data_IF_330995448352
#
_entry.id   IF_330995448352
#
_cell.length_a   1.000
_cell.length_b   1.000
_cell.length_c   1.000
_cell.angle_alpha   90.00
_cell.angle_beta   90.00
_cell.angle_gamma   90.00
#
_symmetry.space_group_name_H-M   'P 1'
#
loop_
_entity.id
_entity.type
_entity.pdbx_description
1 polymer ?
#
# COMPACT_ATOMS: atom_id res chain seq x y z
N UNK A 1 -14.88 0.00 -13.92
CA UNK A 1 -14.22 1.07 -13.71
C UNK A 1 -13.05 1.76 -13.88
N UNK A 2 -12.79 2.94 -13.92
CA UNK A 2 -11.42 3.52 -14.00
C UNK A 2 -10.87 3.90 -12.35
N UNK A 3 -12.02 3.67 -11.45
CA UNK A 3 -11.71 3.61 -9.92
C UNK A 3 -11.89 2.24 -9.27
N UNK A 4 -10.93 1.63 -9.22
CA UNK A 4 -10.95 -0.13 -8.45
C UNK A 4 -10.92 0.14 -6.67
N UNK A 5 -11.06 1.12 -5.90
CA UNK A 5 -11.15 1.06 -4.76
C UNK A 5 -12.55 1.57 -3.66
N UNK A 6 -12.35 1.75 -2.83
CA UNK A 6 -13.54 2.50 -2.33
C UNK A 6 -13.67 3.59 -1.97
N UNK A 7 -14.89 4.14 -2.58
CA UNK A 7 -14.42 5.72 -2.72
C UNK A 7 -14.44 6.32 -1.10
N UNK A 8 -13.13 7.02 -0.92
CA UNK A 8 -12.54 7.81 0.27
C UNK A 8 -13.28 9.15 0.45
N UNK A 9 -13.86 9.70 -0.41
CA UNK A 9 -14.69 10.49 -0.27
C UNK A 9 -13.14 11.76 -0.48
N UNK A 10 -11.90 11.69 -0.64
CA UNK A 10 -11.18 12.22 -1.00
C UNK A 10 -10.02 12.10 -2.17
N UNK A 11 -9.98 13.04 -2.85
CA UNK A 11 -9.00 13.89 -3.88
C UNK A 11 -7.71 13.06 -4.03
N UNK A 12 -7.32 12.04 -3.44
CA UNK A 12 -5.80 11.40 -3.23
C UNK A 12 -5.55 10.78 -4.48
N UNK A 13 -3.92 10.81 -4.69
CA UNK A 13 -2.91 10.01 -5.46
C UNK A 13 -4.10 9.11 -6.77
N UNK A 14 -4.71 8.22 -5.71
CA UNK A 14 -5.47 6.93 -6.34
C UNK A 14 -7.08 7.54 -7.19
N UNK A 15 -7.46 8.40 -6.69
CA UNK A 15 -8.80 9.51 -7.46
C UNK A 15 -8.16 9.97 -8.92
N UNK A 16 -7.09 10.69 -8.27
CA UNK A 16 -6.21 11.57 -9.56
C UNK A 16 -5.76 10.62 -10.69
N UNK A 17 -5.09 9.40 -10.30
CA UNK A 17 -4.90 8.60 -11.22
C UNK A 17 -6.08 7.68 -12.10
N UNK A 18 -7.08 7.36 -11.46
CA UNK A 18 -8.50 7.07 -11.93
C UNK A 18 -8.87 8.14 -13.05
N UNK A 19 -8.68 9.25 -12.36
CA UNK A 19 -9.28 10.28 -13.14
C UNK A 19 -8.36 10.37 -14.62
N UNK A 20 -7.25 10.50 -14.63
CA UNK A 20 -6.27 10.40 -15.98
C UNK A 20 -6.59 9.30 -16.36
N UNK A 21 -7.05 8.37 -15.96
CA UNK A 21 -7.02 6.79 -16.52
C UNK A 21 -7.86 7.22 -17.25
N UNK A 22 -9.27 7.32 -16.88
CA UNK A 22 -11.02 8.18 -17.08
C UNK A 22 -10.77 9.03 -18.42
N UNK A 23 -9.69 9.97 -18.10
CA UNK A 23 -9.54 11.36 -19.23
C UNK A 23 -8.67 10.98 -20.05
N UNK A 24 -7.89 10.14 -20.47
CA UNK A 24 -7.10 8.85 -21.86
C UNK A 24 -8.25 8.58 -22.55
N UNK A 25 -8.93 7.44 -21.74
CA UNK A 25 -9.41 6.69 -22.43
C UNK A 25 -10.82 7.50 -23.60
N UNK A 26 -11.42 8.62 -23.16
CA UNK A 26 -12.14 9.54 -23.25
C UNK A 26 -11.87 10.64 -24.43
N UNK A 27 -10.33 10.36 -24.59
CA UNK A 27 -9.89 11.06 -25.03
C UNK A 27 -10.02 13.02 -24.97
N UNK A 28 -10.39 13.40 -23.57
CA UNK A 28 -10.66 14.53 -22.96
C UNK A 28 -8.98 15.34 -22.50
N UNK A 29 -8.98 16.11 -21.83
CA UNK A 29 -7.77 17.04 -21.08
C UNK A 29 -7.53 16.03 -20.48
N UNK A 30 -5.90 15.72 -20.16
CA UNK A 30 -5.21 14.55 -19.19
C UNK A 30 -4.85 15.68 -18.13
N UNK A 31 -5.63 15.79 -17.09
CA UNK A 31 -4.57 17.01 -16.29
C UNK A 31 -5.08 16.15 -14.66
N UNK A 32 -5.66 15.24 -14.88
CA UNK A 32 -6.23 14.42 -13.55
C UNK A 32 -6.59 15.44 -12.59
N UNK A 33 -7.50 15.79 -12.94
CA UNK A 33 -8.73 17.05 -12.17
C UNK A 33 -9.95 16.79 -12.77
N UNK A 34 -10.97 16.76 -11.96
CA UNK A 34 -12.52 16.26 -12.32
C UNK A 34 -13.31 18.15 -13.04
N UNK A 35 -12.43 18.52 -13.87
CA UNK A 35 -12.72 19.56 -14.14
C UNK A 35 -14.03 19.72 -15.08
N UNK A 36 -15.40 20.52 -15.91
CA UNK A 36 -16.38 20.69 -16.37
C UNK A 36 -16.71 19.74 -17.32
N UNK A 37 -15.76 19.62 -18.07
CA UNK A 37 -15.53 18.36 -19.45
C UNK A 37 -15.66 16.88 -18.66
N UNK A 38 -14.82 16.44 -17.58
CA UNK A 38 -14.41 15.46 -17.29
C UNK A 38 -15.57 15.00 -16.24
N UNK A 39 -16.78 15.75 -15.96
CA UNK A 39 -17.62 15.65 -14.72
C UNK A 39 -18.72 15.80 -15.54
N UNK A 40 -18.76 16.29 -16.46
CA UNK A 40 -20.28 16.25 -18.24
C UNK A 40 -19.95 15.24 -18.64
N UNK A 41 -18.68 14.26 -19.11
CA UNK A 41 -18.87 13.30 -18.96
C UNK A 41 -18.81 11.95 -18.52
N UNK A 42 -18.49 11.86 -16.94
CA UNK A 42 -18.39 10.94 -15.91
C UNK A 42 -20.26 11.05 -16.05
N UNK A 43 -20.91 12.05 -15.45
CA UNK A 43 -22.15 11.91 -15.02
C UNK A 43 -23.08 11.59 -16.27
N UNK A 44 -22.93 11.62 -17.61
CA UNK A 44 -23.10 11.50 -19.07
C UNK A 44 -23.27 10.40 -19.69
N UNK A 45 -23.90 10.09 -21.06
CA UNK A 45 -24.45 8.72 -21.41
C UNK A 45 -23.07 8.57 -22.25
N UNK A 46 -22.20 9.31 -22.40
CA UNK A 46 -21.30 9.50 -23.55
C UNK A 46 -19.80 8.93 -23.11
N UNK A 47 -19.44 8.66 -22.62
CA UNK A 47 -18.39 8.30 -21.46
C UNK A 47 -18.04 6.84 -22.25
N UNK A 48 -16.80 6.72 -22.67
CA UNK A 48 -15.96 5.26 -23.42
C UNK A 48 -15.67 4.68 -21.62
N UNK A 49 -16.58 3.51 -21.37
CA UNK A 49 -16.30 2.72 -19.90
C UNK A 49 -15.23 1.77 -20.75
N UNK A 50 -14.64 1.07 -20.12
CA UNK A 50 -14.04 -0.16 -20.30
C UNK A 50 -15.17 -1.38 -19.77
N UNK A 51 -15.03 -2.06 -20.49
CA UNK A 51 -15.87 -3.31 -20.24
C UNK A 51 -15.72 -4.08 -19.23
N UNK A 52 -16.64 -4.31 -17.69
CA UNK A 52 -16.56 -4.86 -16.84
C UNK A 52 -15.76 -6.24 -16.80
N UNK A 53 -14.18 -5.75 -16.70
CA UNK A 53 -13.17 -6.75 -17.22
C UNK A 53 -13.61 -7.70 -16.11
N UNK A 54 -14.15 -9.12 -15.90
CA UNK A 54 -14.23 -9.96 -14.87
C UNK A 54 -13.51 -10.40 -14.20
N UNK A 55 -12.12 -9.83 -14.60
CA UNK A 55 -10.83 -10.36 -13.94
C UNK A 55 -9.62 -9.03 -14.32
N UNK A 56 -10.09 -7.93 -13.61
CA UNK A 56 -8.71 -7.12 -13.27
C UNK A 56 -7.64 -8.23 -12.10
N UNK A 57 -6.89 -8.91 -12.77
CA UNK A 57 -5.58 -9.92 -11.99
C UNK A 57 -5.17 -8.42 -11.68
N UNK A 58 -5.58 -8.13 -10.38
CA UNK A 58 -4.14 -7.13 -9.77
C UNK A 58 -2.81 -8.03 -9.52
N UNK A 59 -1.93 -8.03 -9.27
CA UNK A 59 -0.82 -8.37 -8.91
C UNK A 59 -0.98 -9.15 -7.61
N UNK A 60 -1.94 -10.50 -7.11
CA UNK A 60 -1.72 -10.99 -6.11
C UNK A 60 -0.14 -11.41 -5.34
N UNK A 61 0.00 -11.26 -4.70
CA UNK A 61 0.98 -11.99 -4.22
C UNK A 61 0.67 -13.75 -3.44
N UNK A 62 1.40 -14.61 -3.30
CA UNK A 62 1.08 -15.90 -2.99
C UNK A 62 0.69 -15.57 -1.60
N UNK A 63 -0.44 -16.50 -1.40
CA UNK A 63 -0.71 -16.55 0.20
C UNK A 63 -0.57 -17.71 0.93
N UNK A 64 0.53 -18.79 -0.08
CA UNK A 64 1.49 -19.74 0.73
C UNK A 64 2.73 -18.89 1.56
N UNK A 65 2.98 -20.18 2.53
CA UNK A 65 4.54 -20.05 2.99
C UNK A 65 5.16 -20.17 2.27
N UNK A 66 6.32 -19.45 1.89
CA UNK A 66 7.05 -19.70 1.03
C UNK A 66 9.12 -20.12 1.83
N UNK A 67 8.89 -20.45 2.96
CA UNK A 67 10.48 -20.33 3.94
C UNK A 67 10.17 -21.57 4.62
N UNK A 68 10.42 -21.82 5.37
CA UNK A 68 10.32 -23.13 6.73
C UNK A 68 9.85 -22.47 7.61
N UNK A 69 9.56 -23.01 8.33
CA UNK A 69 9.35 -22.79 10.47
C UNK A 69 7.92 -22.48 10.00
N UNK A 70 7.62 -22.03 11.84
CA UNK A 70 6.23 -21.19 12.36
C UNK A 70 5.49 -20.16 11.94
N UNK A 71 4.39 -19.54 11.09
CA UNK A 71 4.43 -18.49 10.56
C UNK A 71 4.57 -17.27 11.87
N UNK A 72 5.51 -16.69 11.62
CA UNK A 72 5.61 -15.18 12.73
C UNK A 72 4.39 -14.47 12.61
N UNK A 73 3.75 -14.24 13.45
CA UNK A 73 2.58 -13.29 14.22
C UNK A 73 3.38 -12.13 14.72
N UNK A 74 2.94 -10.83 15.42
CA UNK A 74 3.27 -10.16 16.09
C UNK A 74 1.76 -9.36 16.92
N UNK A 75 2.00 -9.14 17.71
CA UNK A 75 0.70 -8.25 18.41
C UNK A 75 0.01 -6.70 18.12
N UNK A 76 -1.03 -6.44 17.97
CA UNK A 76 -1.30 -4.74 17.49
C UNK A 76 -0.48 -4.40 18.01
N UNK A 77 -0.39 -2.94 17.81
CA UNK A 77 0.02 -2.01 18.39
C UNK A 77 -0.87 -0.65 17.95
N UNK A 78 -0.77 0.19 19.05
CA UNK A 78 -1.56 1.69 18.34
C UNK A 78 -0.57 2.12 17.46
N UNK A 79 -1.08 3.39 16.69
CA UNK A 79 0.18 4.07 15.83
C UNK A 79 0.93 4.94 16.75
N UNK A 80 0.28 5.82 17.59
CA UNK A 80 0.67 6.64 18.13
C UNK A 80 1.84 5.79 18.83
N UNK A 81 2.05 4.64 19.84
CA UNK A 81 2.63 3.99 20.00
C UNK A 81 3.87 3.41 18.86
N UNK A 82 3.70 2.86 18.02
CA UNK A 82 4.18 2.75 16.34
C UNK A 82 5.28 4.05 15.94
N UNK A 83 4.60 4.84 16.02
CA UNK A 83 5.34 6.25 15.31
C UNK A 83 6.46 6.30 16.28
N UNK A 84 6.73 6.40 17.78
CA UNK A 84 7.61 6.38 18.81
C UNK A 84 8.75 5.39 18.45
N UNK A 85 8.13 4.24 18.29
CA UNK A 85 9.28 2.97 18.16
C UNK A 85 9.76 2.90 16.52
N UNK A 86 9.08 3.42 16.05
CA UNK A 86 9.44 3.55 14.57
C UNK A 86 9.95 4.82 13.85
N UNK A 87 11.26 5.21 14.34
CA UNK A 87 11.65 6.43 14.41
C UNK A 87 12.17 6.47 12.65
N UNK A 88 12.14 8.04 12.19
CA UNK A 88 12.07 8.01 10.52
C UNK A 88 13.85 8.45 10.84
N UNK A 89 14.17 7.76 9.75
CA UNK A 89 15.74 7.50 9.60
C UNK A 89 16.42 6.06 9.64
N UNK A 90 15.65 5.25 10.38
CA UNK A 90 16.08 4.11 11.21
C UNK A 90 15.64 2.95 10.19
N UNK A 91 16.37 1.79 9.90
CA UNK A 91 15.97 0.59 9.25
C UNK A 91 15.16 -0.46 10.59
N UNK A 92 14.06 -1.29 9.49
CA UNK A 92 13.55 -2.07 9.89
C UNK A 92 13.37 -3.42 9.48
N UNK A 93 13.08 -4.53 10.34
CA UNK A 93 12.54 -5.94 9.31
C UNK A 93 11.24 -5.82 9.58
N UNK A 94 10.94 -6.14 8.19
CA UNK A 94 9.56 -6.41 7.60
C UNK A 94 9.74 -8.13 6.99
N UNK A 95 8.20 -8.64 8.21
CA UNK A 95 8.37 -9.89 7.19
C UNK A 95 6.68 -10.56 6.60
N UNK A 96 6.51 -10.70 5.48
CA UNK A 96 5.34 -10.82 5.61
C UNK A 96 4.81 -12.01 5.80
N UNK A 97 3.31 -12.13 6.22
CA UNK A 97 3.08 -13.28 6.96
C UNK A 97 2.55 -14.03 6.03
N UNK A 98 2.04 -13.95 4.55
CA UNK A 98 1.47 -15.29 4.13
C UNK A 98 3.21 -15.77 3.86
N UNK A 99 3.78 -15.32 2.88
CA UNK A 99 4.68 -15.93 2.36
C UNK A 99 6.24 -16.25 3.04
N UNK A 100 6.43 -15.48 4.70
CA UNK A 100 7.16 -15.58 5.70
C UNK A 100 9.09 -15.00 5.28
N UNK A 101 8.85 -14.13 4.24
CA UNK A 101 9.70 -13.77 3.28
C UNK A 101 10.13 -12.10 4.26
N UNK A 102 11.25 -11.95 4.60
CA UNK A 102 11.40 -11.05 5.49
C UNK A 102 12.74 -9.71 4.77
N UNK A 103 12.19 -8.41 4.63
CA UNK A 103 13.18 -7.61 4.04
C UNK A 103 13.28 -6.12 4.76
N UNK A 104 14.28 -5.54 4.53
CA UNK A 104 14.19 -4.45 5.46
C UNK A 104 13.75 -3.00 4.44
N UNK A 105 13.40 -2.18 5.70
CA UNK A 105 12.94 -0.99 4.93
C UNK A 105 13.49 0.02 5.78
N UNK A 106 13.59 1.49 5.17
CA UNK A 106 13.65 2.63 6.00
C UNK A 106 12.48 3.10 6.15
N UNK A 107 12.58 4.05 7.67
CA UNK A 107 10.87 4.88 7.74
C UNK A 107 11.85 5.85 6.93
N UNK A 108 10.78 6.55 6.19
CA UNK A 108 11.44 7.72 5.29
C UNK A 108 10.39 9.24 5.17
N UNK A 109 9.40 8.89 6.16
CA UNK A 109 8.37 9.76 6.63
C UNK A 109 7.41 9.33 7.05
N UNK A 110 6.11 9.83 6.92
CA UNK A 110 4.56 9.42 7.19
C UNK A 110 4.26 10.14 7.88
N UNK A 111 2.86 9.86 8.20
CA UNK A 111 1.79 11.27 9.32
C UNK A 111 0.66 10.31 9.63
N UNK A 112 0.50 9.80 10.51
CA UNK A 112 -0.91 8.84 10.95
C UNK A 112 -0.96 7.20 10.23
N UNK A 113 0.55 6.86 9.69
CA UNK A 113 1.10 6.18 9.25
C UNK A 113 2.75 6.26 8.67
N UNK A 114 3.44 4.87 8.29
CA UNK A 114 4.60 5.08 8.32
C UNK A 114 4.84 5.11 6.48
N UNK A 115 5.73 5.71 5.83
CA UNK A 115 5.89 6.08 4.83
C UNK A 115 7.60 5.11 5.29
N UNK A 116 7.68 3.96 4.10
CA UNK A 116 8.69 3.23 4.17
C UNK A 116 9.38 2.85 2.79
N UNK A 117 10.26 2.89 2.74
CA UNK A 117 11.60 2.73 1.42
C UNK A 117 12.01 1.40 1.70
N UNK A 118 12.73 0.59 0.71
CA UNK A 118 13.43 -0.70 0.45
C UNK A 118 14.35 -0.28 0.80
N UNK A 119 15.38 -0.95 1.87
CA UNK A 119 16.68 -0.15 2.48
C UNK A 119 17.84 -0.17 1.23
N UNK A 120 17.56 -1.66 0.31
CA UNK A 120 18.38 -1.91 -0.91
C UNK A 120 17.62 -2.61 -1.60
N UNK A 121 18.53 -2.89 -2.92
CA UNK A 121 18.05 -3.47 -4.06
C UNK A 121 17.30 -4.93 -4.06
N UNK A 122 18.32 -5.81 -2.85
CA UNK A 122 17.87 -6.67 -2.55
C UNK A 122 17.01 -7.29 -1.60
N UNK A 123 16.70 -5.97 -0.81
CA UNK A 123 15.30 -6.18 -0.10
C UNK A 123 13.91 -5.45 -1.33
N UNK A 124 14.09 -5.02 -2.06
CA UNK A 124 12.93 -4.30 -2.95
C UNK A 124 12.86 -5.89 -4.15
N UNK A 125 13.43 -6.46 -4.42
CA UNK A 125 13.62 -8.01 -4.69
C UNK A 125 12.72 -8.57 -4.15
N UNK A 126 12.56 -8.83 -2.72
CA UNK A 126 11.76 -9.73 -2.06
C UNK A 126 10.59 -9.26 -1.73
N UNK A 127 10.68 -7.53 -1.46
CA UNK A 127 9.69 -7.09 -1.63
C UNK A 127 8.45 -7.54 -2.65
N UNK A 128 9.17 -7.12 -4.42
CA UNK A 128 8.31 -7.91 -5.62
C UNK A 128 8.10 -9.57 -5.17
N UNK A 129 8.74 -9.89 -4.64
CA UNK A 129 8.08 -11.26 -4.40
C UNK A 129 7.26 -11.74 -3.70
N UNK A 130 7.20 -11.12 -2.39
CA UNK A 130 6.23 -11.41 -1.74
C UNK A 130 4.58 -10.60 -2.26
N UNK A 131 4.55 -10.29 -3.38
CA UNK A 131 3.99 -9.11 -4.28
C UNK A 131 3.41 -9.96 -5.48
N UNK A 132 4.33 -11.00 -6.18
CA UNK A 132 4.10 -11.95 -7.25
C UNK A 132 4.87 -11.56 -8.37
N UNK A 133 5.91 -10.86 -8.06
CA UNK A 133 7.07 -10.63 -8.70
C UNK A 133 7.18 -9.28 -9.14
N UNK A 134 6.23 -8.14 -8.59
CA UNK A 134 5.75 -6.92 -9.13
C UNK A 134 5.81 -6.23 -7.82
N UNK A 135 5.56 -4.93 -8.09
CA UNK A 135 4.36 -4.35 -6.57
C UNK A 135 3.11 -4.06 -7.38
N UNK A 136 2.40 -4.08 -6.46
CA UNK A 136 1.16 -3.59 -6.70
C UNK A 136 0.38 -3.25 -5.58
N UNK A 137 -1.01 -3.49 -6.21
CA UNK A 137 -1.80 -2.20 -4.90
C UNK A 137 -2.65 -3.05 -3.92
N UNK A 138 -2.30 -4.36 -3.70
CA UNK A 138 -2.55 -5.07 -2.76
C UNK A 138 -2.33 -4.74 -1.58
N UNK A 139 -2.75 -5.33 -0.38
CA UNK A 139 -2.45 -4.88 1.08
C UNK A 139 -1.62 -6.37 1.68
N UNK A 140 -0.70 -6.19 2.27
CA UNK A 140 -0.57 -7.73 2.84
C UNK A 140 -0.40 -7.70 4.68
N UNK A 141 -0.92 -8.55 5.04
CA UNK A 141 -0.49 -8.57 6.68
C UNK A 141 1.25 -9.09 6.83
N UNK A 142 1.71 -7.98 7.86
CA UNK A 142 2.87 -8.26 7.96
C UNK A 142 3.58 -8.10 9.41
N UNK A 143 4.39 -8.51 9.33
CA UNK A 143 4.96 -8.64 11.04
C UNK A 143 6.45 -7.77 11.19
N UNK A 144 5.97 -6.33 11.75
CA UNK A 144 7.41 -5.36 11.67
C UNK A 144 8.25 -5.92 13.03
N UNK A 145 9.56 -5.83 13.03
CA UNK A 145 10.23 -6.17 14.73
C UNK A 145 11.04 -4.50 15.00
N UNK A 146 10.13 -4.24 15.64
CA UNK A 146 10.31 -2.91 16.32
C UNK A 146 10.94 -3.12 17.76
N UNK A 147 12.41 -2.90 18.22
CA UNK A 147 13.22 -3.13 19.78
C UNK A 147 12.86 -4.62 19.77
N UNK A 148 13.57 -5.43 19.08
CA UNK A 148 12.61 -6.58 19.39
C UNK A 148 11.43 -7.46 19.63
N UNK A 149 10.49 -6.60 19.79
CA UNK A 149 9.23 -6.87 19.45
C UNK A 149 8.53 -7.23 17.98
N UNK A 150 7.96 -8.11 17.96
CA UNK A 150 7.11 -8.69 16.78
C UNK A 150 5.42 -7.95 16.54
N UNK A 151 5.56 -6.65 15.90
CA UNK A 151 3.61 -5.98 15.75
C UNK A 151 3.69 -6.61 14.36
N UNK A 152 1.95 -6.38 14.28
CA UNK A 152 1.45 -6.45 13.36
C UNK A 152 0.83 -5.35 12.57
N UNK A 153 1.10 -5.79 11.48
CA UNK A 153 1.10 -4.35 10.79
C UNK A 153 0.23 -4.52 9.00
N UNK A 154 -0.16 -3.71 8.59
CA UNK A 154 -0.39 -3.90 6.98
C UNK A 154 0.35 -3.26 6.13
N UNK A 155 1.22 -3.36 5.25
CA UNK A 155 1.70 -3.12 4.24
C UNK A 155 1.22 -2.89 2.79
N UNK A 156 0.77 -1.70 2.15
CA UNK A 156 0.57 -1.83 0.73
C UNK A 156 1.68 -1.58 -0.08
N UNK A 157 1.57 -2.47 -0.88
CA UNK A 157 2.47 -2.75 -2.18
C UNK A 157 2.81 -1.73 -2.93
N UNK A 158 2.07 -1.33 -3.77
CA UNK A 158 2.72 0.10 -4.42
C UNK A 158 3.46 1.28 -3.97
N UNK A 159 4.66 1.63 -4.42
CA UNK A 159 5.70 2.94 -4.01
C UNK A 159 4.86 4.27 -4.91
N UNK A 160 4.32 4.95 -3.89
CA UNK A 160 4.24 6.32 -4.44
C UNK A 160 4.65 7.27 -4.21
N UNK A 161 4.28 8.49 -4.34
CA UNK A 161 5.26 9.93 -4.14
C UNK A 161 6.39 10.35 -4.08
N UNK A 162 7.50 10.56 -3.18
CA UNK A 162 8.32 11.11 -3.55
C UNK A 162 9.37 9.69 -2.82
N UNK A 163 10.76 9.64 -3.15
CA UNK A 163 11.74 9.09 -2.72
C UNK A 163 12.60 9.27 -2.39
N UNK A 164 13.67 8.60 -1.77
CA UNK A 164 14.83 9.31 -0.64
C UNK A 164 16.00 8.06 -0.54
N UNK A 165 15.66 7.26 -1.14
CA UNK A 165 16.83 5.83 -1.31
C UNK A 165 16.87 5.45 -2.90
N UNK A 166 17.65 6.14 -3.75
CA UNK A 166 17.89 6.31 -4.87
C UNK A 166 18.68 4.70 -5.60
N UNK A 167 19.45 3.82 -4.54
CA UNK A 167 20.03 2.65 -4.67
C UNK A 167 19.30 1.80 -4.57
N UNK A 168 17.91 1.70 -4.18
CA UNK A 168 17.00 0.06 -3.79
C UNK A 168 16.32 -0.01 -4.89
N UNK A 169 16.47 1.01 -6.23
CA UNK A 169 15.38 0.57 -7.09
C UNK A 169 13.88 0.89 -7.69
N UNK A 170 13.25 1.13 -5.73
CA UNK A 170 12.74 1.28 -5.54
C UNK A 170 11.92 2.60 -6.13
N UNK A 171 10.85 2.83 -6.64
CA UNK A 171 10.11 3.85 -6.77
C UNK A 171 8.99 4.77 -6.11
N UNK A 172 9.40 5.50 -5.02
CA UNK A 172 8.86 6.26 -4.22
C UNK A 172 8.84 5.74 -2.84
N UNK A 173 7.99 5.40 -2.07
CA UNK A 173 8.07 4.81 -0.51
C UNK A 173 6.53 4.02 -0.66
N UNK A 174 6.22 2.98 0.15
CA UNK A 174 4.86 2.00 0.53
C UNK A 174 4.76 2.59 2.06
N UNK A 175 3.67 2.13 1.86
CA UNK A 175 3.01 2.69 3.36
C UNK A 175 2.75 1.07 4.38
N UNK A 176 2.83 1.82 5.53
CA UNK A 176 2.57 0.46 6.90
C UNK A 176 1.77 1.46 7.31
N UNK A 177 1.04 0.73 7.87
CA UNK A 177 -0.27 0.99 8.48
C UNK A 177 -0.59 0.16 10.07
N UNK A 178 -0.79 0.41 10.95
CA UNK A 178 -0.80 0.19 12.59
C UNK A 178 -1.87 -0.06 13.10
N UNK A 179 -2.46 -0.17 13.96
CA UNK A 179 -3.59 -0.22 14.67
C UNK A 179 -3.83 1.44 14.85
N UNK A 180 -5.14 1.93 14.90
CA UNK A 180 -5.98 2.92 14.58
C UNK A 180 -4.84 4.46 14.14
N UNK A 181 -4.24 3.60 12.56
CA UNK A 181 -3.44 4.32 11.64
C UNK A 181 -4.69 5.78 11.10
N UNK A 182 -4.12 6.35 10.24
CA UNK A 182 -5.02 6.85 9.78
C UNK A 182 -4.59 7.06 8.06
N UNK A 183 -5.32 7.06 6.83
CA UNK A 183 -5.36 7.17 6.16
C UNK A 183 -5.37 8.57 5.41
N UNK A 184 -4.62 9.57 5.88
CA UNK A 184 -4.53 10.74 5.96
C UNK A 184 -4.71 11.88 6.70
N UNK A 185 -5.42 13.34 6.39
CA UNK A 185 -5.48 13.79 7.19
C UNK A 185 -7.50 14.08 7.50
N UNK A 186 -7.72 12.72 7.21
CA UNK A 186 -9.41 12.26 7.71
C UNK A 186 -9.27 10.87 8.20
N UNK A 187 -9.40 10.84 9.65
CA UNK A 187 -9.38 9.55 10.23
C UNK A 187 -10.18 8.54 10.11
N UNK A 188 -10.04 8.17 8.44
CA UNK A 188 -11.26 7.04 8.03
C UNK A 188 -10.14 5.92 8.29
N UNK A 189 -10.74 5.01 9.02
CA UNK A 189 -10.84 3.47 9.36
C UNK A 189 -10.91 2.72 7.91
N UNK A 190 -9.95 1.76 7.30
CA UNK A 190 -9.33 1.23 6.34
C UNK A 190 -9.96 -0.34 6.89
N UNK A 191 -11.18 -0.77 6.32
CA UNK A 191 -11.57 -2.03 7.01
C UNK A 191 -10.27 -3.54 6.26
N UNK A 192 -9.69 -3.10 5.25
CA UNK A 192 -8.53 -3.99 4.54
C UNK A 192 -7.69 -4.23 5.47
N UNK A 193 -7.11 -2.68 5.87
CA UNK A 193 -6.19 -2.46 6.55
C UNK A 193 -6.24 -2.99 8.31
N UNK A 194 -7.69 -2.83 8.43
CA UNK A 194 -8.10 -3.83 9.84
C UNK A 194 -8.06 -5.16 9.87
N UNK A 195 -8.18 -5.70 8.62
CA UNK A 195 -8.17 -7.43 8.35
C UNK A 195 -6.57 -7.47 8.53
N UNK A 196 -5.93 -6.90 7.53
CA UNK A 196 -4.12 -7.67 7.43
C UNK A 196 -4.04 -7.34 8.97
N UNK A 197 -4.11 -6.80 9.62
CA UNK A 197 -3.36 -6.41 10.85
C UNK A 197 -4.05 -7.40 12.10
N UNK A 198 -5.61 -8.06 11.82
CA UNK A 198 -5.97 -8.83 12.30
C UNK A 198 -5.29 -10.24 12.26
N UNK A 199 -4.94 -10.59 10.77
CA UNK A 199 -4.12 -12.09 10.16
C UNK A 199 -3.01 -12.05 10.87
N UNK A 200 -2.03 -10.91 11.13
CA UNK A 200 -0.90 -10.67 11.09
C UNK A 200 -0.49 -11.02 12.78
N UNK A 201 -1.59 -10.61 13.65
CA UNK A 201 -1.74 -10.61 14.97
C UNK A 201 -2.28 -12.26 15.27
N UNK A 202 -2.44 -13.20 14.12
CA UNK A 202 -2.92 -14.43 14.50
C UNK A 202 -4.26 -14.53 14.58
N UNK A 203 -5.04 -13.97 14.62
CA UNK A 203 -6.43 -14.07 14.79
C UNK A 203 -7.28 -13.99 13.77
#
# INVERSE_FOLDING_TARGET
GFYTFRATGVYGAITRNAVVAFQKANDIIVDGTVGEETYNLIFGNGARRPSASSKLAQAQGPKEQLTDGERVTGRPLAWEQAEDAMRIGQTYTVTDYYTQISFSVKRTGGNGHADVECASAADFARFRTVFGGAVSWEKRPVVVTLGGARVAASLFGMPHGYRTISTSGMSGHACIYFTDSALGEYSLTDVEHVEMIRIASGS
#
